data_IF_314229090645
#
_entry.id   IF_314229090645
#
_cell.length_a   1.000
_cell.length_b   1.000
_cell.length_c   1.000
_cell.angle_alpha   90.00
_cell.angle_beta   90.00
_cell.angle_gamma   90.00
#
_symmetry.space_group_name_H-M   'P 1'
#
loop_
_entity.id
_entity.type
_entity.pdbx_description
1 polymer ?
#
# COMPACT_ATOMS: atom_id res chain seq x y z
N UNK A 1 18.00 -1.33 -5.64
CA UNK A 1 17.16 -0.22 -6.40
C UNK A 1 18.01 0.75 -6.30
N UNK A 2 18.59 1.56 -5.56
CA UNK A 2 19.03 2.78 -5.42
C UNK A 2 20.78 2.35 -6.93
N UNK A 3 21.24 1.46 -6.40
CA UNK A 3 22.21 1.70 -7.50
C UNK A 3 22.22 0.61 -8.99
N UNK A 4 20.64 0.39 -8.95
CA UNK A 4 19.90 0.31 -10.32
C UNK A 4 19.59 1.31 -11.03
N UNK A 5 19.19 2.38 -10.42
CA UNK A 5 18.96 3.85 -10.98
C UNK A 5 17.82 4.18 -10.39
N UNK A 6 16.91 3.74 -9.34
CA UNK A 6 16.06 4.38 -8.74
C UNK A 6 15.80 5.81 -9.22
N UNK A 7 16.72 6.54 -8.61
CA UNK A 7 16.38 8.11 -8.33
C UNK A 7 16.77 8.65 -9.84
N UNK A 8 17.31 8.30 -10.61
CA UNK A 8 16.54 8.78 -12.54
C UNK A 8 15.18 8.08 -12.53
N UNK A 9 14.35 7.13 -12.46
CA UNK A 9 13.16 6.77 -12.60
C UNK A 9 12.13 8.04 -11.97
N UNK A 10 12.59 8.37 -10.64
CA UNK A 10 11.92 9.15 -9.83
C UNK A 10 11.81 10.57 -10.19
N UNK A 11 13.64 10.94 -10.65
CA UNK A 11 13.74 12.20 -11.79
C UNK A 11 12.74 12.22 -12.63
N UNK A 12 12.55 11.95 -13.37
CA UNK A 12 11.59 11.55 -14.39
C UNK A 12 10.30 12.02 -14.47
N UNK A 13 10.20 11.25 -13.12
CA UNK A 13 8.34 11.52 -12.84
C UNK A 13 8.34 13.14 -11.94
N UNK A 14 9.18 13.43 -11.58
CA UNK A 14 9.04 14.52 -10.89
C UNK A 14 8.64 15.83 -11.34
N UNK A 15 7.65 16.49 -10.33
CA UNK A 15 6.90 17.70 -11.06
C UNK A 15 7.02 18.72 -9.62
N UNK A 16 6.98 19.73 -9.30
CA UNK A 16 6.86 20.64 -8.80
C UNK A 16 5.89 20.84 -7.77
N UNK A 17 4.71 20.83 -9.01
CA UNK A 17 3.46 20.68 -8.52
C UNK A 17 2.47 19.04 -8.30
N UNK A 18 3.41 18.59 -7.95
CA UNK A 18 2.64 16.98 -7.92
C UNK A 18 1.71 16.82 -6.67
N UNK A 19 0.48 15.67 -7.27
CA UNK A 19 -0.63 15.61 -6.23
C UNK A 19 -0.13 13.97 -6.23
N UNK A 20 0.44 13.98 -4.96
CA UNK A 20 1.09 12.44 -4.45
C UNK A 20 -0.75 11.83 -3.90
N UNK A 21 -1.13 12.37 -4.05
CA UNK A 21 -2.36 11.55 -3.54
C UNK A 21 -3.58 10.71 -4.89
N UNK A 22 -2.54 10.34 -6.18
CA UNK A 22 -3.17 9.97 -7.34
C UNK A 22 -2.40 9.53 -8.31
N UNK A 23 -2.58 8.33 -8.78
CA UNK A 23 -1.45 7.62 -10.01
C UNK A 23 -0.16 7.34 -9.44
N UNK A 24 0.53 7.30 -10.69
CA UNK A 24 1.97 7.10 -10.28
C UNK A 24 2.68 7.41 -9.54
N UNK A 25 2.58 8.89 -9.12
CA UNK A 25 2.41 10.10 -7.76
C UNK A 25 2.81 9.06 -7.12
N UNK A 26 2.16 8.25 -6.18
CA UNK A 26 1.94 7.31 -5.29
C UNK A 26 2.74 6.43 -4.43
N UNK A 27 3.47 6.32 -5.79
CA UNK A 27 4.93 4.84 -5.77
C UNK A 27 5.64 5.85 -4.51
N UNK A 28 6.01 4.49 -4.13
CA UNK A 28 6.96 4.95 -2.82
C UNK A 28 9.02 5.12 -3.43
N UNK A 29 9.30 6.10 -2.93
CA UNK A 29 10.51 6.77 -3.43
C UNK A 29 9.97 8.12 -4.04
N UNK A 30 8.94 8.50 -5.03
CA UNK A 30 8.66 9.70 -5.48
C UNK A 30 8.20 10.86 -4.70
N UNK A 31 7.50 10.63 -3.47
CA UNK A 31 7.50 11.82 -2.48
C UNK A 31 9.21 11.93 -1.74
N UNK A 32 9.32 10.48 -1.27
CA UNK A 32 10.58 10.52 -0.60
C UNK A 32 11.54 11.42 -0.81
N UNK A 33 11.85 11.42 -2.21
CA UNK A 33 13.01 12.31 -2.59
C UNK A 33 12.41 13.78 -3.18
N UNK A 34 11.38 13.79 -2.94
CA UNK A 34 10.83 15.22 -3.51
C UNK A 34 12.17 16.55 -2.83
N UNK A 35 12.05 17.03 -1.40
CA UNK A 35 13.25 17.63 -0.94
C UNK A 35 14.31 17.72 -1.49
N UNK A 36 15.05 16.32 -1.60
CA UNK A 36 15.91 16.56 -1.84
C UNK A 36 16.05 17.26 -3.95
N UNK A 37 15.28 16.64 -4.41
CA UNK A 37 15.10 16.86 -6.02
C UNK A 37 14.92 18.40 -5.79
N UNK A 38 14.00 18.93 -5.35
CA UNK A 38 13.89 20.55 -5.33
C UNK A 38 15.15 21.32 -4.66
N UNK A 39 16.15 20.66 -3.86
CA UNK A 39 17.37 21.52 -3.57
C UNK A 39 18.40 21.00 -4.87
N UNK A 40 18.48 19.87 -5.24
CA UNK A 40 18.94 19.58 -6.50
C UNK A 40 18.84 20.44 -7.62
N UNK A 41 17.98 20.28 -7.84
CA UNK A 41 17.45 21.16 -8.91
C UNK A 41 17.84 22.85 -8.71
N UNK A 42 17.72 23.20 -7.79
CA UNK A 42 18.16 24.58 -7.22
C UNK A 42 19.12 24.92 -7.54
N UNK A 43 20.02 23.99 -6.89
CA UNK A 43 21.99 24.12 -6.90
C UNK A 43 22.18 24.17 -8.21
N UNK A 44 21.65 23.23 -9.25
CA UNK A 44 22.33 23.07 -10.64
C UNK A 44 21.68 24.63 -11.67
N UNK A 45 20.79 25.14 -10.90
CA UNK A 45 20.66 26.40 -11.70
C UNK A 45 21.52 27.67 -11.59
N UNK A 46 22.17 28.01 -10.70
CA UNK A 46 23.09 29.19 -10.00
C UNK A 46 24.24 28.93 -10.22
N UNK A 47 24.28 28.01 -11.31
CA UNK A 47 25.98 27.57 -12.08
C UNK A 47 25.90 28.30 -13.29
N UNK A 48 24.52 28.49 -13.78
CA UNK A 48 23.92 29.03 -15.83
C UNK A 48 23.15 30.17 -15.24
N UNK A 49 23.78 31.19 -14.82
CA UNK A 49 23.16 32.50 -15.18
C UNK A 49 24.00 33.66 -15.60
N UNK A 50 24.31 33.63 -16.85
CA UNK A 50 24.30 34.79 -17.81
C UNK A 50 23.24 34.57 -19.20
N UNK A 51 22.37 35.54 -18.67
CA UNK A 51 21.01 35.73 -19.81
C UNK A 51 19.62 35.18 -19.78
N UNK A 52 18.68 35.90 -19.45
CA UNK A 52 17.36 35.53 -18.96
C UNK A 52 16.61 35.29 -20.47
N UNK A 53 16.00 34.13 -21.34
CA UNK A 53 14.65 34.97 -21.76
C UNK A 53 13.94 33.34 -22.19
N UNK A 54 12.62 33.58 -21.47
CA UNK A 54 11.37 32.23 -21.41
C UNK A 54 11.93 31.60 -22.25
N UNK A 55 11.49 30.17 -22.48
CA UNK A 55 11.31 29.35 -23.07
C UNK A 55 11.26 28.26 -22.58
N UNK A 56 10.15 27.56 -22.82
CA UNK A 56 9.35 26.16 -22.38
C UNK A 56 10.29 25.26 -22.39
N UNK A 57 10.67 24.60 -21.44
CA UNK A 57 11.24 23.34 -21.27
C UNK A 57 11.10 21.99 -21.84
N UNK A 58 11.59 22.19 -23.43
CA UNK A 58 11.43 20.64 -23.94
C UNK A 58 12.95 20.54 -23.69
N UNK A 59 13.28 19.66 -22.59
CA UNK A 59 15.38 19.14 -22.71
C UNK A 59 14.90 17.71 -23.23
N UNK A 60 15.74 17.67 -24.45
CA UNK A 60 15.85 16.56 -24.85
C UNK A 60 17.09 15.43 -24.50
N UNK A 61 16.69 14.47 -23.52
CA UNK A 61 17.55 13.49 -23.41
C UNK A 61 18.76 13.14 -24.22
N UNK A 62 19.96 13.37 -23.52
CA UNK A 62 21.20 12.96 -23.85
C UNK A 62 21.76 11.28 -23.34
N UNK A 63 22.48 10.46 -23.23
CA UNK A 63 22.71 9.68 -22.87
C UNK A 63 23.77 9.91 -22.02
N UNK A 64 25.19 11.14 -21.81
CA UNK A 64 25.98 11.67 -21.30
C UNK A 64 25.40 12.28 -19.64
N UNK A 65 23.78 12.47 -19.55
CA UNK A 65 23.47 13.21 -18.64
C UNK A 65 22.99 12.12 -17.23
N UNK A 66 22.45 11.35 -18.08
CA UNK A 66 22.16 10.02 -16.94
C UNK A 66 23.18 9.35 -16.44
N UNK A 67 24.20 9.20 -16.77
CA UNK A 67 25.31 8.67 -16.32
C UNK A 67 25.89 9.48 -14.84
N UNK A 68 26.28 10.69 -15.57
CA UNK A 68 26.52 11.59 -14.52
C UNK A 68 25.53 12.27 -13.57
N UNK A 69 24.46 11.62 -13.28
CA UNK A 69 23.07 12.05 -12.17
C UNK A 69 23.72 11.04 -10.86
N UNK A 70 23.84 9.46 -11.53
CA UNK A 70 24.50 8.52 -10.62
C UNK A 70 25.63 8.60 -9.86
N UNK A 71 26.25 9.53 -10.95
CA UNK A 71 27.93 9.26 -10.03
C UNK A 71 28.03 10.19 -9.17
N UNK A 72 27.31 11.33 -9.61
CA UNK A 72 27.41 12.34 -8.62
C UNK A 72 26.63 12.03 -7.39
N UNK A 73 25.36 11.47 -6.98
CA UNK A 73 25.05 10.71 -5.81
C UNK A 73 25.35 10.36 -4.95
N UNK A 74 26.30 9.16 -5.86
CA UNK A 74 27.18 8.30 -5.18
C UNK A 74 28.64 8.80 -4.50
N UNK A 75 28.64 10.19 -5.31
CA UNK A 75 29.64 11.05 -4.55
C UNK A 75 29.00 11.68 -3.65
N UNK A 76 27.76 12.46 -3.11
CA UNK A 76 27.56 12.96 -1.93
C UNK A 76 27.02 11.36 -1.49
N UNK A 77 26.34 10.60 -1.56
CA UNK A 77 26.74 9.41 -0.42
C UNK A 77 27.87 9.69 0.00
N UNK A 78 29.16 9.41 -0.47
CA UNK A 78 30.64 9.00 0.49
C UNK A 78 30.76 10.14 0.33
N UNK A 79 30.89 11.48 0.58
CA UNK A 79 31.37 12.17 0.54
C UNK A 79 31.57 12.34 2.00
N UNK A 80 32.83 13.11 2.37
CA UNK A 80 33.11 13.03 4.44
C UNK A 80 31.84 14.23 4.96
N UNK A 81 31.49 15.37 3.57
CA UNK A 81 31.15 16.75 4.66
C UNK A 81 29.72 16.24 4.73
N UNK A 82 29.39 16.64 5.62
CA UNK A 82 27.43 16.55 5.87
C UNK A 82 26.78 17.88 5.16
N UNK A 83 26.78 17.52 3.99
CA UNK A 83 26.27 19.19 3.07
C UNK A 83 24.68 18.40 3.20
N UNK A 84 23.97 19.61 2.93
CA UNK A 84 22.95 19.59 3.41
C UNK A 84 22.02 18.48 2.13
N UNK A 85 22.33 18.73 0.63
CA UNK A 85 21.66 17.08 -0.04
C UNK A 85 22.30 15.87 0.72
N UNK A 86 23.26 15.58 0.72
CA UNK A 86 23.73 14.50 1.64
C UNK A 86 22.62 13.50 2.60
N UNK A 87 22.44 14.95 3.62
CA UNK A 87 21.03 14.79 4.68
C UNK A 87 19.85 14.34 3.89
N UNK A 88 19.58 15.18 3.36
CA UNK A 88 18.02 15.06 2.57
C UNK A 88 17.92 13.58 1.88
N UNK A 89 19.32 13.28 1.17
CA UNK A 89 19.13 12.10 0.31
C UNK A 89 19.46 10.76 0.85
N UNK A 90 19.78 11.12 2.88
CA UNK A 90 20.24 9.77 3.66
C UNK A 90 18.70 9.69 3.95
N UNK A 91 17.84 11.24 4.63
CA UNK A 91 17.08 10.72 4.60
C UNK A 91 15.82 10.20 4.37
N UNK A 92 15.55 10.90 2.72
CA UNK A 92 14.57 10.26 1.94
C UNK A 92 14.66 8.52 1.61
N UNK A 93 16.20 8.29 1.58
CA UNK A 93 16.29 6.45 1.71
C UNK A 93 15.39 6.13 2.41
N UNK A 94 16.08 6.47 3.53
CA UNK A 94 15.23 5.89 4.83
C UNK A 94 13.68 5.91 5.16
N UNK A 95 13.06 7.22 4.40
CA UNK A 95 11.70 7.20 4.50
C UNK A 95 11.30 6.11 3.19
N UNK A 96 11.92 5.71 2.23
CA UNK A 96 11.80 4.82 1.80
C UNK A 96 11.38 3.32 2.11
N UNK A 97 12.48 2.92 2.79
CA UNK A 97 13.02 1.75 3.92
C UNK A 97 11.71 1.87 4.73
N UNK A 98 11.81 2.41 5.77
CA UNK A 98 10.40 2.89 6.32
C UNK A 98 9.03 2.57 5.47
N UNK A 99 8.40 3.04 4.49
CA UNK A 99 7.31 3.13 3.90
C UNK A 99 7.34 1.96 3.35
N UNK A 100 7.85 1.35 2.81
CA UNK A 100 8.06 -0.19 2.31
C UNK A 100 7.91 -1.39 3.07
N UNK A 101 8.46 -0.74 4.54
CA UNK A 101 8.38 -1.87 5.71
C UNK A 101 6.87 -1.82 6.33
N UNK A 102 6.49 -0.15 5.75
CA UNK A 102 4.95 -0.29 6.32
C UNK A 102 4.16 -0.76 4.94
N UNK A 103 4.30 -0.71 4.30
CA UNK A 103 3.29 -1.05 3.06
C UNK A 103 3.59 -3.04 3.93
N UNK A 104 4.52 -3.42 3.61
CA UNK A 104 4.37 -4.97 3.98
C UNK A 104 3.64 -5.55 5.19
N UNK A 105 3.89 -4.81 6.14
CA UNK A 105 2.61 -4.75 7.43
C UNK A 105 1.04 -4.04 6.90
N UNK A 106 0.98 -3.60 6.21
CA UNK A 106 -0.28 -3.36 5.66
C UNK A 106 -1.24 -4.79 5.02
N UNK A 107 -0.19 -4.79 3.80
CA UNK A 107 -0.46 -6.18 3.17
C UNK A 107 -0.81 -7.22 3.99
N UNK A 108 0.26 -7.58 5.05
CA UNK A 108 0.00 -8.84 5.83
C UNK A 108 -1.30 -8.50 6.56
N UNK A 109 -1.69 -7.65 7.05
CA UNK A 109 -3.16 -7.32 7.81
C UNK A 109 -4.20 -7.58 6.79
N UNK A 110 -3.99 -6.78 5.53
CA UNK A 110 -4.94 -6.86 4.09
C UNK A 110 -5.32 -8.80 4.18
N UNK A 111 -4.24 -9.33 4.08
CA UNK A 111 -4.43 -11.08 3.87
C UNK A 111 -5.04 -11.32 5.05
N UNK A 112 -4.51 -11.27 5.68
CA UNK A 112 -5.48 -11.58 7.49
C UNK A 112 -6.54 -11.60 7.68
N UNK A 113 -7.04 -10.54 7.16
CA UNK A 113 -8.21 -10.03 6.54
C UNK A 113 -9.32 -10.81 5.55
N UNK A 114 -8.99 -11.21 4.54
CA UNK A 114 -9.14 -11.94 3.75
C UNK A 114 -9.60 -13.35 4.07
N UNK A 115 -8.60 -14.07 4.99
CA UNK A 115 -8.92 -15.25 5.49
C UNK A 115 -10.21 -15.06 7.00
N UNK A 116 -9.79 -14.26 7.96
CA UNK A 116 -10.26 -13.91 9.26
C UNK A 116 -11.87 -13.17 8.76
N UNK A 117 -12.40 -12.67 7.93
CA UNK A 117 -13.60 -11.61 7.89
C UNK A 117 -14.22 -12.29 6.73
N UNK A 118 -13.43 -12.86 4.87
CA UNK A 118 -14.02 -13.47 4.17
C UNK A 118 -13.93 -14.99 3.78
N UNK A 119 -13.64 -15.76 4.81
CA UNK A 119 -13.32 -17.29 4.77
C UNK A 119 -12.63 -17.97 3.86
N UNK A 120 -11.74 -16.50 3.66
CA UNK A 120 -11.08 -17.16 2.14
C UNK A 120 -10.15 -17.95 2.66
N UNK A 121 -9.95 -19.35 1.96
CA UNK A 121 -9.02 -20.88 2.15
C UNK A 121 -7.48 -20.21 1.14
N UNK A 122 -6.78 -19.51 2.26
CA UNK A 122 -5.33 -18.83 1.59
C UNK A 122 -4.80 -20.06 1.75
N UNK A 123 -3.85 -20.66 1.12
CA UNK A 123 -2.49 -21.78 0.87
C UNK A 123 -1.57 -20.49 1.20
N UNK A 124 -0.11 -20.77 1.91
CA UNK A 124 0.60 -20.36 2.53
C UNK A 124 1.90 -20.80 1.84
N UNK A 125 2.49 -20.27 1.14
CA UNK A 125 4.03 -20.66 1.10
C UNK A 125 5.04 -20.18 1.79
N UNK A 126 6.10 -20.53 2.65
CA UNK A 126 7.10 -20.10 2.98
C UNK A 126 8.03 -20.17 2.54
N UNK A 127 8.51 -18.69 2.45
CA UNK A 127 9.54 -18.24 1.54
C UNK A 127 10.80 -17.62 2.58
N UNK A 128 10.91 -17.83 3.31
CA UNK A 128 11.51 -17.26 4.28
C UNK A 128 13.40 -17.92 4.14
N UNK A 129 13.31 -19.21 4.13
CA UNK A 129 14.62 -19.86 4.20
C UNK A 129 15.34 -19.51 2.48
N UNK A 130 14.69 -19.50 1.57
CA UNK A 130 15.15 -19.36 0.48
C UNK A 130 15.50 -17.67 -0.15
N UNK A 131 14.59 -16.61 1.01
CA UNK A 131 14.74 -15.59 0.86
C UNK A 131 16.33 -14.65 1.31
N UNK A 132 16.96 -16.25 2.21
CA UNK A 132 18.12 -15.84 3.11
C UNK A 132 18.89 -16.57 2.51
N UNK A 133 19.00 -17.46 1.91
CA UNK A 133 19.93 -18.39 1.21
C UNK A 133 20.26 -17.58 0.08
N UNK A 134 21.14 -17.73 -0.63
CA UNK A 134 21.39 -17.26 -2.31
C UNK A 134 21.41 -18.10 -3.35
N UNK A 135 20.99 -19.58 -2.74
CA UNK A 135 20.84 -20.56 -3.96
C UNK A 135 19.49 -20.78 -4.40
N UNK A 136 19.36 -21.23 -5.65
CA UNK A 136 18.03 -21.00 -6.66
C UNK A 136 17.76 -22.89 -6.02
N UNK A 137 18.33 -23.34 -5.99
CA UNK A 137 17.88 -24.58 -5.25
C UNK A 137 16.84 -24.49 -4.04
N UNK A 138 17.03 -23.83 -2.59
CA UNK A 138 16.39 -23.70 -1.76
C UNK A 138 15.02 -22.85 -2.34
N UNK A 139 14.96 -22.65 -3.66
CA UNK A 139 13.73 -21.26 -4.14
C UNK A 139 12.71 -22.88 -4.91
N UNK A 140 13.51 -23.72 -5.16
CA UNK A 140 12.51 -24.48 -6.70
C UNK A 140 12.25 -25.68 -5.64
N UNK A 141 12.74 -26.02 -4.09
CA UNK A 141 12.27 -26.98 -3.32
C UNK A 141 11.60 -26.46 -2.01
N UNK A 142 11.69 -25.20 -1.79
CA UNK A 142 10.66 -24.61 -0.91
C UNK A 142 9.38 -23.85 -1.34
N UNK A 143 9.29 -23.01 -2.60
CA UNK A 143 8.12 -22.36 -3.13
C UNK A 143 7.92 -23.09 -3.77
N UNK A 144 8.61 -23.36 -5.15
CA UNK A 144 8.06 -23.79 -6.62
C UNK A 144 7.49 -25.36 -6.30
N UNK A 145 8.13 -25.84 -5.68
CA UNK A 145 7.60 -27.85 -5.32
C UNK A 145 6.11 -27.74 -4.49
N UNK A 146 6.01 -27.15 -3.31
CA UNK A 146 4.63 -26.34 -2.71
C UNK A 146 3.44 -26.10 -3.47
N UNK A 147 4.36 -24.85 -4.13
CA UNK A 147 3.07 -23.95 -4.88
C UNK A 147 2.70 -24.88 -6.14
N UNK A 148 3.27 -26.33 -6.60
CA UNK A 148 2.65 -27.12 -7.54
C UNK A 148 1.93 -27.96 -7.00
N UNK A 149 2.09 -28.91 -5.86
CA UNK A 149 1.64 -29.28 -5.02
C UNK A 149 0.08 -28.89 -5.05
N UNK A 150 0.15 -27.22 -4.30
CA UNK A 150 -1.14 -26.77 -4.01
C UNK A 150 -2.35 -27.10 -5.65
N UNK A 151 -1.06 -26.56 -6.07
CA UNK A 151 -2.16 -26.64 -7.61
C UNK A 151 -2.47 -27.66 -8.14
N UNK A 152 -1.55 -28.87 -8.15
CA UNK A 152 -2.09 -30.16 -8.54
C UNK A 152 -3.52 -30.76 -7.53
N UNK A 153 -3.19 -30.54 -6.41
CA UNK A 153 -4.53 -30.58 -5.74
C UNK A 153 -5.64 -30.34 -6.25
N UNK A 154 -5.31 -28.84 -6.27
CA UNK A 154 -6.79 -28.29 -6.72
C UNK A 154 -7.21 -28.46 -7.89
N UNK A 155 -6.48 -28.82 -9.13
CA UNK A 155 -6.98 -29.17 -10.23
C UNK A 155 -7.51 -30.90 -9.86
N UNK A 156 -6.79 -31.49 -9.44
CA UNK A 156 -7.39 -33.25 -8.96
C UNK A 156 -8.63 -33.07 -8.09
N UNK A 157 -8.71 -32.18 -7.06
CA UNK A 157 -9.94 -32.21 -6.92
C UNK A 157 -11.38 -31.54 -7.42
N UNK A 158 -11.05 -30.60 -8.35
CA UNK A 158 -12.03 -30.53 -9.36
C UNK A 158 -12.84 -31.62 -10.17
N UNK A 159 -11.70 -32.48 -10.88
CA UNK A 159 -11.84 -33.63 -11.17
C UNK A 159 -12.54 -35.00 -10.34
N UNK A 160 -12.30 -34.82 -9.27
CA UNK A 160 -13.26 -35.83 -8.13
C UNK A 160 -14.49 -35.08 -7.96
N UNK A 161 -14.58 -33.94 -7.77
CA UNK A 161 -15.86 -33.24 -7.51
C UNK A 161 -16.97 -33.45 -8.95
N UNK A 162 -16.28 -33.31 -9.95
CA UNK A 162 -17.04 -33.62 -11.09
C UNK A 162 -17.95 -34.96 -11.17
N UNK A 163 -16.68 -35.60 -11.05
CA UNK A 163 -17.24 -37.51 -10.53
C UNK A 163 -17.98 -37.43 -9.66
N UNK A 164 -18.07 -37.02 -8.66
CA UNK A 164 -18.85 -37.35 -7.30
C UNK A 164 -20.51 -36.74 -7.19
N UNK A 165 -20.95 -35.45 -8.44
CA UNK A 165 -22.58 -35.58 -8.87
C UNK A 165 -23.40 -36.47 -9.09
N UNK A 166 -23.06 -37.92 -8.93
CA UNK A 166 -23.82 -38.90 -8.18
C UNK A 166 -24.08 -39.71 -6.98
N UNK A 167 -23.82 -38.94 -6.29
CA UNK A 167 -24.28 -39.34 -4.60
C UNK A 167 -24.74 -38.24 -4.10
N UNK A 168 -25.77 -38.62 -3.21
CA UNK A 168 -26.45 -37.44 -2.69
C UNK A 168 -25.84 -36.32 -1.42
N UNK A 169 -25.70 -35.35 -1.81
CA UNK A 169 -25.67 -33.89 -1.06
C UNK A 169 -25.66 -34.24 0.47
N UNK A 170 -24.76 -34.34 1.28
CA UNK A 170 -24.83 -33.79 2.89
C UNK A 170 -23.23 -33.25 3.52
N UNK A 171 -23.07 -32.06 3.54
CA UNK A 171 -22.96 -31.50 5.08
C UNK A 171 -22.64 -29.77 4.46
N UNK A 172 -23.56 -28.94 4.52
CA UNK A 172 -23.44 -27.61 4.86
C UNK A 172 -22.52 -27.03 5.23
N UNK A 173 -21.28 -26.92 5.37
CA UNK A 173 -20.35 -25.91 5.96
C UNK A 173 -20.93 -24.75 6.51
N UNK A 174 -21.30 -24.26 7.73
CA UNK A 174 -22.02 -23.09 8.21
C UNK A 174 -20.76 -22.04 7.92
N UNK A 175 -20.72 -21.53 6.33
CA UNK A 175 -20.40 -20.26 6.19
C UNK A 175 -21.08 -19.31 7.63
N UNK A 176 -20.23 -18.69 8.25
CA UNK A 176 -21.18 -17.66 9.02
C UNK A 176 -21.07 -16.06 8.52
N UNK A 177 -22.44 -16.52 7.53
CA UNK A 177 -22.82 -15.17 6.84
C UNK A 177 -22.57 -14.00 7.50
N UNK A 178 -21.08 -13.11 7.33
CA UNK A 178 -20.71 -11.89 8.10
C UNK A 178 -21.58 -10.99 7.06
N UNK A 179 -22.94 -10.07 7.09
CA UNK A 179 -23.02 -8.51 6.70
C UNK A 179 -22.04 -7.96 6.38
N UNK A 180 -20.90 -8.31 5.63
CA UNK A 180 -20.01 -7.18 5.39
C UNK A 180 -20.12 -5.94 4.75
N UNK A 181 -21.37 -5.40 4.09
CA UNK A 181 -22.43 -5.22 2.68
C UNK A 181 -22.89 -3.74 3.49
N UNK A 182 -23.89 -4.23 4.73
CA UNK A 182 -24.47 -2.60 5.64
C UNK A 182 -23.17 -2.12 6.16
N UNK A 183 -23.67 -0.59 5.75
CA UNK A 183 -22.78 0.59 5.81
C UNK A 183 -23.52 1.17 7.25
N UNK A 184 -22.43 1.52 8.08
CA UNK A 184 -23.03 2.12 9.89
C UNK A 184 -22.23 3.47 9.00
N UNK A 185 -23.32 4.61 10.04
CA UNK A 185 -22.59 6.07 9.66
C UNK A 185 -22.43 6.25 11.15
N UNK A 186 -21.27 6.82 12.00
CA UNK A 186 -20.68 7.44 13.02
C UNK A 186 -21.25 9.06 13.20
N UNK A 187 -22.33 9.31 13.04
CA UNK A 187 -22.42 10.89 13.21
C UNK A 187 -21.91 11.71 14.14
N UNK A 188 -21.27 11.36 15.62
CA UNK A 188 -20.36 11.54 16.81
C UNK A 188 -18.94 11.78 16.19
N UNK A 189 -18.55 10.99 14.79
CA UNK A 189 -17.11 10.97 14.57
C UNK A 189 -16.77 11.67 13.36
N UNK A 190 -17.63 12.68 13.03
CA UNK A 190 -18.84 13.28 11.62
C UNK A 190 -18.27 12.31 10.40
N UNK A 191 -19.46 11.99 10.29
CA UNK A 191 -20.04 10.89 9.47
C UNK A 191 -19.09 9.58 8.82
N UNK A 192 -18.58 8.84 9.63
CA UNK A 192 -17.38 8.34 9.87
C UNK A 192 -18.07 7.04 8.92
N UNK A 193 -17.90 6.31 8.06
CA UNK A 193 -18.68 5.37 7.16
C UNK A 193 -18.04 4.02 8.06
N UNK A 194 -18.29 2.85 8.83
CA UNK A 194 -18.13 1.31 9.23
C UNK A 194 -19.00 0.80 8.51
N UNK A 195 -17.96 -0.31 7.82
CA UNK A 195 -18.78 -1.77 7.05
C UNK A 195 -18.64 -3.14 7.71
N UNK A 196 -19.91 -3.10 7.73
CA UNK A 196 -20.45 -4.38 8.22
C UNK A 196 -20.54 -4.10 10.23
N UNK A 197 -21.16 -4.90 11.02
CA UNK A 197 -21.70 -4.94 12.13
C UNK A 197 -20.16 -4.78 13.04
N UNK A 198 -19.20 -5.75 12.68
CA UNK A 198 -18.29 -5.98 13.49
C UNK A 198 -17.57 -4.81 13.47
N UNK A 199 -17.03 -3.97 12.62
CA UNK A 199 -16.39 -2.90 12.43
C UNK A 199 -16.92 -1.52 13.71
N UNK A 200 -18.11 -1.30 12.99
CA UNK A 200 -19.49 -0.58 13.40
C UNK A 200 -19.04 -1.00 15.26
N UNK A 201 -19.32 -2.08 15.98
CA UNK A 201 -18.96 -2.91 17.53
C UNK A 201 -17.53 -2.35 17.95
N UNK A 202 -16.92 -2.59 17.23
CA UNK A 202 -15.42 -2.43 17.27
C UNK A 202 -15.04 -0.51 17.85
N UNK A 203 -16.18 0.22 16.89
CA UNK A 203 -15.72 1.65 16.59
C UNK A 203 -16.06 1.95 18.08
N UNK A 204 -17.95 1.78 18.20
CA UNK A 204 -18.74 2.54 19.37
C UNK A 204 -17.45 2.07 20.87
N UNK A 205 -16.83 1.07 20.56
CA UNK A 205 -15.83 1.06 22.04
C UNK A 205 -14.48 1.74 21.93
N UNK A 206 -14.00 2.11 20.97
CA UNK A 206 -12.70 2.15 21.07
C UNK A 206 -12.95 3.46 21.71
N UNK A 207 -11.84 4.17 22.33
CA UNK A 207 -11.45 5.41 22.64
C UNK A 207 -12.01 6.99 22.41
N UNK A 208 -11.71 6.43 20.84
CA UNK A 208 -11.76 7.96 20.23
C UNK A 208 -13.23 8.62 20.28
N UNK A 209 -14.16 7.65 19.73
CA UNK A 209 -15.68 7.74 20.23
C UNK A 209 -16.21 7.85 21.04
N UNK A 210 -15.70 6.89 22.39
CA UNK A 210 -15.99 7.44 23.71
C UNK A 210 -15.76 8.45 24.41
N UNK A 211 -14.55 9.27 24.27
CA UNK A 211 -14.53 10.90 24.20
C UNK A 211 -15.35 11.39 23.84
N UNK A 212 -15.37 11.26 22.32
CA UNK A 212 -16.28 12.18 21.74
C UNK A 212 -17.87 12.38 22.05
N UNK A 213 -18.63 11.42 22.41
CA UNK A 213 -19.67 10.62 22.44
C UNK A 213 -19.77 11.68 24.34
N UNK A 214 -18.93 11.41 25.01
CA UNK A 214 -19.03 12.17 26.36
C UNK A 214 -18.68 13.91 26.51
N UNK A 215 -17.96 13.72 25.33
CA UNK A 215 -18.22 15.89 25.30
C UNK A 215 -19.35 15.96 24.62
N UNK A 216 -19.93 15.09 23.45
CA UNK A 216 -21.50 15.57 23.04
C UNK A 216 -22.80 15.96 23.95
N UNK A 217 -22.35 14.21 25.03
CA UNK A 217 -23.67 14.00 26.34
C UNK A 217 -23.51 15.47 27.72
N UNK A 218 -22.01 15.99 27.20
CA UNK A 218 -21.89 17.47 28.33
C UNK A 218 -22.05 18.83 27.29
N UNK A 219 -21.82 18.85 26.44
CA UNK A 219 -22.61 19.63 25.49
C UNK A 219 -24.26 19.93 24.99
N UNK A 220 -24.98 18.93 24.74
CA UNK A 220 -26.14 18.81 24.34
C UNK A 220 -26.90 17.71 25.73
N UNK A 221 -27.32 18.73 26.53
CA UNK A 221 -28.58 18.14 26.97
C UNK A 221 -29.39 16.95 26.83
N UNK A 222 -29.09 16.04 26.70
CA UNK A 222 -30.23 14.86 26.41
C UNK A 222 -31.33 15.16 25.25
N UNK A 223 -30.49 13.76 24.39
CA UNK A 223 -31.39 14.11 23.04
C UNK A 223 -30.65 13.75 21.48
N UNK A 224 -30.11 12.64 21.61
CA UNK A 224 -29.28 12.06 20.31
C UNK A 224 -29.58 10.78 20.28
N UNK A 225 -30.41 10.12 20.04
CA UNK A 225 -30.71 8.82 19.12
C UNK A 225 -29.61 8.48 18.20
N UNK A 226 -29.19 7.85 18.45
CA UNK A 226 -28.34 6.85 17.54
C UNK A 226 -28.84 6.73 16.17
N UNK A 227 -28.73 7.31 15.44
CA UNK A 227 -30.02 7.15 14.25
C UNK A 227 -29.08 5.66 13.46
N UNK A 228 -29.35 4.77 13.73
CA UNK A 228 -29.16 3.62 12.86
C UNK A 228 -30.31 3.68 11.10
N UNK A 229 -29.24 4.24 10.19
CA UNK A 229 -29.64 3.86 9.13
C UNK A 229 -28.90 2.92 8.36
N UNK A 230 -29.17 1.41 8.71
CA UNK A 230 -28.46 0.38 7.32
C UNK A 230 -29.05 0.58 6.15
N UNK A 231 -28.26 1.33 5.46
CA UNK A 231 -28.49 1.48 4.00
C UNK A 231 -27.62 0.22 3.83
N UNK A 232 -29.01 -0.98 3.27
CA UNK A 232 -28.40 -2.29 2.21
C UNK A 232 -28.72 -1.58 0.65
N UNK A 233 -27.49 -1.76 0.17
CA UNK A 233 -27.76 -1.53 -1.40
C UNK A 233 -28.19 -3.11 -1.71
N UNK A 234 -29.64 -2.02 -2.31
CA UNK A 234 -30.55 -3.42 -3.04
C UNK A 234 -29.74 -3.91 -4.14
N UNK A 235 -29.35 -5.67 -4.46
CA UNK A 235 -28.66 -6.31 -5.36
C UNK A 235 -29.66 -5.93 -6.62
N UNK A 236 -29.02 -5.28 -7.78
CA UNK A 236 -29.84 -5.54 -9.21
C UNK A 236 -29.35 -6.61 -9.36
N UNK A 237 -30.86 -7.41 -9.52
CA UNK A 237 -31.03 -8.86 -9.54
C UNK A 237 -30.73 -8.86 -11.14
N UNK A 238 -29.64 -9.28 -11.51
CA UNK A 238 -29.14 -9.91 -13.06
C UNK A 238 -30.08 -11.20 -13.64
N UNK A 239 -31.04 -10.75 -13.82
CA UNK A 239 -31.84 -11.76 -14.95
C UNK A 239 -31.09 -12.34 -16.35
#
# INVERSE_FOLDING_TARGET
MIDAGLLHEVYDIYNVNADYTRGLQQGIGVREFEDFLKVYLSTGRNSKTTEPTGASCNLASTDKDDKTLKEYMREILNSSNNNQLKVLLEGAIDKVKLNTRRLVRCQKRRVNRLQTLFGWNIHYVDATEPISCKSDESWALQVVGPAVEIIRTFLSEDERLVSNLMGPEDTSVKSTERDLWTQYICKACGDRVLRGAHEWEQHKQGRRHRKRISHLRKSQGFGFLEQQQPQQQQTPYCG
#
